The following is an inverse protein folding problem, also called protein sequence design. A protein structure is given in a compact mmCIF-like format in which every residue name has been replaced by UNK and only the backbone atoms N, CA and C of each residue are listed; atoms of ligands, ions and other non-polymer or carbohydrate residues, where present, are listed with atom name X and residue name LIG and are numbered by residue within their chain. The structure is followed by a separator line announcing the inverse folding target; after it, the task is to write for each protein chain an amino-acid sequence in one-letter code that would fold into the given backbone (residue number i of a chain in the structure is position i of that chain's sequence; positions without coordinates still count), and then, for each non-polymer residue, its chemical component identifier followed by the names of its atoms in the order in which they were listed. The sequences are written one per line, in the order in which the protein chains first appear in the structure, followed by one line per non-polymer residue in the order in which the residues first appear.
data_IF_313101159329
#
_entry.id   IF_313101159329
#
_cell.length_a   1.000
_cell.length_b   1.000
_cell.length_c   1.000
_cell.angle_alpha   90.00
_cell.angle_beta   90.00
_cell.angle_gamma   90.00
#
_symmetry.space_group_name_H-M   'P 1'
#
loop_
_entity.id
_entity.type
_entity.pdbx_description
1 polymer ?
#
# COMPACT_ATOMS: atom_id res chain seq x y z
N UNK A 1 -42.87 -13.54 -0.85
CA UNK A 1 -42.50 -12.38 -1.35
C UNK A 1 -41.15 -11.53 -1.41
N UNK A 2 -40.30 -11.05 -1.08
CA UNK A 2 -39.30 -10.04 -0.26
C UNK A 2 -39.15 -10.53 0.65
N UNK A 3 -37.73 -10.71 0.63
CA UNK A 3 -36.40 -9.82 0.49
C UNK A 3 -34.84 -10.58 0.80
N UNK A 4 -34.08 -11.33 -0.33
CA UNK A 4 -33.00 -11.19 -0.43
C UNK A 4 -32.32 -10.02 -0.48
N UNK A 5 -32.06 -9.28 0.49
CA UNK A 5 -31.16 -8.59 0.39
C UNK A 5 -29.62 -8.68 -0.09
N UNK A 6 -29.49 -8.48 -1.37
CA UNK A 6 -28.27 -8.80 -1.98
C UNK A 6 -27.16 -7.89 -1.04
N UNK A 7 -26.52 -8.46 -0.50
CA UNK A 7 -24.75 -7.81 -0.18
C UNK A 7 -23.77 -7.89 -0.40
N UNK A 8 -24.48 -7.80 -2.04
CA UNK A 8 -23.17 -7.55 -2.95
C UNK A 8 -22.12 -6.14 -2.51
N UNK A 9 -21.54 -6.82 -1.72
CA UNK A 9 -20.37 -5.69 -0.95
C UNK A 9 -19.60 -5.60 -2.28
N UNK A 10 -19.49 -4.03 -2.56
CA UNK A 10 -19.02 -3.96 -3.39
C UNK A 10 -17.18 -3.63 -3.52
N UNK A 11 -17.31 -4.52 -4.41
CA UNK A 11 -15.94 -4.60 -4.71
C UNK A 11 -15.70 -3.92 -6.21
N UNK A 12 -15.43 -2.74 -5.12
CA UNK A 12 -14.35 -1.93 -6.49
C UNK A 12 -13.18 -2.76 -6.45
N UNK A 13 -13.26 -3.61 -7.52
CA UNK A 13 -12.10 -4.55 -8.44
C UNK A 13 -11.22 -3.38 -8.90
N UNK A 14 -10.91 -2.39 -8.44
CA UNK A 14 -10.04 -1.43 -9.06
C UNK A 14 -9.09 -2.20 -9.98
N UNK A 15 -9.12 -1.93 -11.37
CA UNK A 15 -7.98 -1.93 -12.76
C UNK A 15 -6.70 -2.36 -12.58
N UNK A 16 -5.78 -2.31 -11.27
CA UNK A 16 -5.18 -2.24 -10.61
C UNK A 16 -4.65 -3.80 -10.22
N UNK A 17 -3.74 -4.34 -11.51
CA UNK A 17 -2.56 -5.24 -11.71
C UNK A 17 -2.52 -6.02 -10.22
N UNK A 18 -2.60 -7.45 -9.53
CA UNK A 18 -3.02 -8.51 -9.15
C UNK A 18 -2.09 -7.86 -7.62
N UNK A 19 -2.46 -7.13 -6.80
CA UNK A 19 -2.25 -6.98 -5.33
C UNK A 19 -3.00 -7.88 -4.92
N UNK A 20 -2.13 -9.42 -4.09
CA UNK A 20 -3.15 -10.15 -4.03
C UNK A 20 -3.41 -9.96 -2.38
N UNK A 21 -3.04 -8.97 -1.67
CA UNK A 21 -3.75 -7.84 -0.46
C UNK A 21 -4.42 -7.07 -0.63
N UNK A 22 -5.50 -7.13 0.18
CA UNK A 22 -6.35 -5.95 0.50
C UNK A 22 -5.84 -4.50 0.93
N UNK A 23 -6.63 -3.51 0.20
CA UNK A 23 -6.04 -2.09 0.50
C UNK A 23 -5.90 -2.22 1.94
N UNK A 24 -6.68 -2.73 3.09
CA UNK A 24 -6.43 -2.42 4.11
C UNK A 24 -5.45 -3.46 4.78
N UNK A 25 -5.21 -4.40 4.45
CA UNK A 25 -3.96 -5.36 4.48
C UNK A 25 -2.89 -4.81 4.32
N UNK A 26 -2.81 -4.42 3.32
CA UNK A 26 -1.66 -3.49 2.71
C UNK A 26 -1.41 -2.40 3.87
N UNK A 27 -1.73 -1.73 4.47
CA UNK A 27 -2.00 -0.57 5.54
C UNK A 27 -1.50 -1.53 6.72
N UNK A 28 -1.96 -2.09 7.00
CA UNK A 28 -1.52 -3.16 8.21
C UNK A 28 -0.18 -3.16 8.43
N UNK A 29 0.43 -3.83 7.08
CA UNK A 29 1.52 -3.91 6.81
C UNK A 29 2.44 -2.89 6.58
N UNK A 30 2.06 -2.05 6.24
CA UNK A 30 2.82 -0.77 6.21
C UNK A 30 2.78 0.31 7.68
N UNK A 31 1.65 -0.37 8.72
CA UNK A 31 1.96 0.32 9.64
C UNK A 31 3.64 0.39 10.62
N UNK A 32 4.34 -0.09 10.20
CA UNK A 32 5.70 0.31 10.86
C UNK A 32 6.44 1.40 9.49
N UNK A 33 6.10 1.63 8.36
CA UNK A 33 6.94 2.29 7.14
C UNK A 33 5.74 3.76 7.20
N UNK A 34 4.96 3.96 8.25
CA UNK A 34 4.41 5.20 8.42
C UNK A 34 5.35 6.41 8.84
N UNK A 35 5.86 5.85 9.65
CA UNK A 35 6.88 6.87 10.16
C UNK A 35 8.32 7.36 8.48
N UNK A 36 8.59 6.30 8.01
CA UNK A 36 9.37 6.56 6.58
C UNK A 36 8.49 7.54 5.89
N UNK A 37 7.43 7.27 5.71
CA UNK A 37 6.18 7.56 5.04
C UNK A 37 5.39 9.01 5.04
N UNK A 38 5.48 9.59 5.96
CA UNK A 38 5.00 11.18 6.89
C UNK A 38 5.48 11.93 6.15
N UNK A 39 5.11 13.20 5.54
CA UNK A 39 5.46 14.19 4.62
C UNK A 39 6.46 14.94 5.82
N UNK A 40 7.75 14.79 4.62
CA UNK A 40 9.17 15.70 5.47
C UNK A 40 9.99 14.49 6.52
N UNK A 41 9.73 13.46 6.57
CA UNK A 41 9.91 12.40 6.99
C UNK A 41 11.55 12.29 7.09
N UNK A 42 12.60 12.93 7.85
CA UNK A 42 13.89 12.43 7.69
C UNK A 42 14.35 10.97 8.40
N UNK A 43 13.34 9.95 8.68
CA UNK A 43 13.97 9.18 9.88
C UNK A 43 14.34 7.36 8.42
N UNK A 44 15.12 6.89 8.75
CA UNK A 44 15.17 6.06 7.95
C UNK A 44 14.08 5.25 8.06
N UNK A 45 13.84 3.85 6.76
CA UNK A 45 12.89 2.90 7.21
C UNK A 45 13.55 2.10 7.84
N UNK A 46 12.98 1.37 8.69
CA UNK A 46 13.12 0.26 9.39
C UNK A 46 13.48 -1.03 8.88
N UNK A 47 13.83 -1.84 8.34
CA UNK A 47 13.86 -3.43 7.98
C UNK A 47 12.53 -4.34 7.76
N UNK A 48 12.09 -4.48 8.86
CA UNK A 48 10.50 -4.29 8.70
C UNK A 48 9.76 -4.24 7.99
N UNK A 49 9.69 -2.53 7.65
CA UNK A 49 9.10 -1.77 6.74
C UNK A 49 9.81 -2.48 5.24
N UNK A 50 11.19 -2.63 5.29
CA UNK A 50 11.57 -2.79 3.84
C UNK A 50 10.86 -3.95 3.62
N UNK A 51 11.41 -4.98 4.36
CA UNK A 51 10.75 -6.42 4.25
C UNK A 51 9.24 -6.25 3.75
N UNK A 52 8.52 -5.49 4.70
CA UNK A 52 6.67 -5.63 3.74
C UNK A 52 6.61 -4.99 2.85
N UNK A 53 7.34 -3.75 2.59
CA UNK A 53 7.48 -3.03 1.06
C UNK A 53 8.12 -4.35 0.04
N UNK A 54 9.48 -5.19 0.14
CA UNK A 54 9.28 -6.29 -0.83
C UNK A 54 8.32 -7.53 -0.61
N UNK A 55 7.65 -7.68 0.31
CA UNK A 55 6.80 -8.52 0.19
C UNK A 55 5.09 -8.26 -0.62
N UNK A 56 4.67 -6.49 -0.48
CA UNK A 56 4.22 -6.35 -1.10
C UNK A 56 3.72 -6.13 -2.46
N UNK A 57 5.58 -5.98 -3.14
CA UNK A 57 5.61 -5.84 -3.89
C UNK A 57 5.15 -4.82 -5.31
N UNK A 58 5.45 -4.31 -6.90
CA UNK A 58 5.56 -3.19 -7.16
C UNK A 58 3.94 -2.98 -7.31
N UNK A 59 3.02 -4.37 -7.83
CA UNK A 59 1.49 -3.60 -8.32
C UNK A 59 0.98 -3.07 -6.84
N UNK A 60 1.04 -3.81 -5.77
CA UNK A 60 0.38 -3.66 -4.97
C UNK A 60 0.74 -1.39 -4.56
N UNK A 61 1.62 -1.76 -4.30
CA UNK A 61 2.60 -0.15 -3.54
C UNK A 61 2.04 0.91 -4.98
N UNK A 62 1.80 0.84 -5.94
CA UNK A 62 1.23 1.59 -6.92
C UNK A 62 -0.29 1.61 -6.79
N UNK A 63 -0.45 0.39 -6.75
CA UNK A 63 -2.12 0.64 -6.47
C UNK A 63 -2.15 1.79 -4.60
N UNK A 64 -1.66 1.60 -3.70
CA UNK A 64 -1.53 2.24 -2.85
C UNK A 64 -1.47 4.02 -2.93
N UNK A 65 -0.20 4.21 -3.84
CA UNK A 65 0.00 5.21 -4.40
C UNK A 65 -0.75 6.31 -5.02
N UNK A 66 -1.35 5.52 -6.23
CA UNK A 66 -2.58 6.10 -7.19
C UNK A 66 -3.96 6.52 -6.47
N UNK A 67 -4.27 5.02 -5.18
CA UNK A 67 -5.59 5.42 -4.67
C UNK A 67 -5.68 6.52 -4.24
N UNK A 68 -6.98 6.18 -2.99
CA UNK A 68 -7.26 7.96 -2.10
C UNK A 68 -6.57 8.47 -1.17
N UNK A 69 -5.92 9.53 -1.16
CA UNK A 69 -5.31 9.98 -0.09
C UNK A 69 -5.16 9.68 1.12
N UNK A 70 -4.14 9.00 1.75
CA UNK A 70 -4.14 8.36 3.19
C UNK A 70 -3.75 9.41 3.96
N UNK A 71 -4.55 10.02 4.87
CA UNK A 71 -4.02 10.49 5.94
C UNK A 71 -2.74 10.30 6.92
N UNK A 72 -1.55 11.29 6.72
CA UNK A 72 -0.15 11.11 7.43
C UNK A 72 0.57 10.06 6.56
N UNK A 73 0.37 10.12 5.21
CA UNK A 73 0.93 9.47 3.93
C UNK A 73 1.27 10.23 2.74
N UNK A 74 2.73 10.65 2.50
CA UNK A 74 2.82 11.55 2.02
C UNK A 74 3.15 10.21 0.38
N UNK A 75 2.53 11.09 -0.72
CA UNK A 75 2.62 10.42 -2.13
C UNK A 75 4.23 9.85 -2.57
N UNK A 76 4.83 11.45 -2.64
CA UNK A 76 6.05 11.00 -2.96
C UNK A 76 7.42 10.96 -2.29
N UNK A 77 6.83 10.70 -0.84
CA UNK A 77 7.45 9.53 0.41
C UNK A 77 7.68 8.00 -0.41
N UNK A 78 6.37 7.60 -0.31
CA UNK A 78 5.91 6.47 -0.42
C UNK A 78 6.28 5.79 -2.11
N UNK A 79 6.59 6.65 -2.87
CA UNK A 79 7.55 6.57 -4.44
C UNK A 79 8.34 6.33 -4.34
N UNK A 80 9.39 7.01 -3.12
CA UNK A 80 10.53 6.79 -2.71
C UNK A 80 10.91 5.85 -1.96
N UNK A 81 10.14 4.92 -1.37
CA UNK A 81 10.67 4.12 -0.58
C UNK A 81 11.38 2.63 -1.06
N UNK A 82 10.28 1.90 -2.43
CA UNK A 82 11.25 1.27 -3.02
C UNK A 82 12.86 1.32 -3.33
N UNK A 83 12.98 2.91 -3.60
CA UNK A 83 14.33 3.29 -3.79
C UNK A 83 14.91 2.72 -2.23
N UNK A 84 14.46 3.98 -1.31
CA UNK A 84 15.53 3.69 -0.16
C UNK A 84 15.12 2.56 0.49
N UNK A 85 14.19 1.44 0.26
CA UNK A 85 14.76 -0.17 1.10
C UNK A 85 15.40 -0.93 -0.22
N UNK A 86 15.98 -0.58 -1.55
CA UNK A 86 16.39 -1.31 -2.18
C UNK A 86 15.44 -2.54 -2.83
N UNK A 87 14.40 -2.00 -2.92
CA UNK A 87 13.66 -3.03 -3.15
C UNK A 87 13.55 -3.23 -4.77
N UNK A 88 14.77 -4.34 -5.35
CA UNK A 88 13.86 -4.79 -6.68
C UNK A 88 12.68 -5.70 -7.10
N UNK A 89 11.81 -5.37 -7.34
CA UNK A 89 10.88 -5.53 -7.69
C UNK A 89 11.15 -6.26 -9.07
N UNK A 90 11.40 -7.80 -9.71
CA UNK A 90 11.19 -8.13 -10.31
C UNK A 90 9.79 -8.02 -11.83
N UNK A 91 9.87 -7.54 -12.79
CA UNK A 91 9.38 -7.16 -13.63
C UNK A 91 8.40 -7.97 -14.32
#
# INVERSE_FOLDING_TARGET
MVFVLVLTGMVEQGEGTTCHSTFLSALVQLIPCRAAVAPFSRIPPSETCCNAIKALGQPCLCVLVNGPPITGVDRNMARQLPQKCTANFEP
#
